data_IF_224165167710
#
_entry.id   IF_224165167710
#
_cell.length_a   1.000
_cell.length_b   1.000
_cell.length_c   1.000
_cell.angle_alpha   90.00
_cell.angle_beta   90.00
_cell.angle_gamma   90.00
#
_symmetry.space_group_name_H-M   'P 1'
#
loop_
_entity.id
_entity.type
_entity.pdbx_description
1 polymer ?
#
# COMPACT_ATOMS: atom_id res chain seq x y z
N UNK A 1 -83.50 -27.36 22.93
CA UNK A 1 -82.77 -28.43 24.13
C UNK A 1 -81.10 -27.81 23.92
N UNK A 2 -80.97 -27.73 25.39
CA UNK A 2 -79.03 -27.52 25.26
C UNK A 2 -78.60 -26.19 24.80
N UNK A 3 -78.33 -24.93 25.44
CA UNK A 3 -77.20 -24.68 26.44
C UNK A 3 -75.76 -25.60 26.19
N UNK A 4 -74.26 -25.06 26.18
CA UNK A 4 -74.03 -23.59 26.41
C UNK A 4 -72.34 -23.41 25.94
N UNK A 5 -71.99 -22.90 26.32
CA UNK A 5 -70.73 -22.04 26.76
C UNK A 5 -69.27 -21.90 26.13
N UNK A 6 -68.55 -20.24 26.70
CA UNK A 6 -67.14 -20.51 26.28
C UNK A 6 -66.74 -19.88 25.25
N UNK A 7 -66.45 -18.97 24.90
CA UNK A 7 -65.29 -17.60 26.04
C UNK A 7 -64.43 -17.16 25.26
N UNK A 8 -63.87 -15.48 25.13
CA UNK A 8 -63.11 -15.43 24.35
C UNK A 8 -62.04 -15.18 25.76
N UNK A 9 -60.95 -15.42 25.24
CA UNK A 9 -60.01 -13.97 25.07
C UNK A 9 -58.63 -13.63 24.17
N UNK A 10 -58.89 -12.26 24.22
CA UNK A 10 -57.88 -11.32 23.34
C UNK A 10 -56.85 -12.45 23.21
N UNK A 11 -56.14 -12.77 22.29
CA UNK A 11 -55.12 -12.62 21.50
C UNK A 11 -53.65 -11.58 21.18
N UNK A 12 -52.29 -11.42 21.92
CA UNK A 12 -52.03 -10.22 21.99
C UNK A 12 -51.43 -9.69 20.54
N UNK A 13 -51.05 -8.84 20.43
CA UNK A 13 -49.46 -8.23 19.02
C UNK A 13 -48.83 -9.00 19.44
N UNK A 14 -48.81 -9.80 17.78
CA UNK A 14 -47.24 -10.19 17.68
C UNK A 14 -46.12 -9.31 18.01
N UNK A 15 -45.41 -9.57 18.91
CA UNK A 15 -44.00 -9.12 19.70
C UNK A 15 -43.39 -9.14 17.85
N UNK A 16 -42.47 -7.93 17.47
CA UNK A 16 -41.88 -7.48 16.68
C UNK A 16 -40.62 -7.77 17.01
N UNK A 17 -40.03 -9.09 16.42
CA UNK A 17 -38.34 -9.84 16.97
C UNK A 17 -37.83 -8.68 16.96
N UNK A 18 -36.89 -8.71 18.15
CA UNK A 18 -35.93 -7.69 17.67
C UNK A 18 -34.72 -7.74 16.51
N UNK A 19 -34.74 -6.77 15.99
CA UNK A 19 -33.62 -6.75 14.54
C UNK A 19 -32.16 -7.77 15.62
N UNK A 20 -31.96 -8.70 15.15
CA UNK A 20 -31.24 -9.46 15.42
C UNK A 20 -29.52 -8.43 15.53
N UNK A 21 -28.49 -8.36 16.55
CA UNK A 21 -27.50 -7.14 16.51
C UNK A 21 -26.86 -7.66 15.08
N UNK A 22 -26.62 -6.13 14.06
CA UNK A 22 -26.32 -6.62 13.10
C UNK A 22 -24.37 -7.06 13.43
N UNK A 23 -24.04 -8.34 12.78
CA UNK A 23 -22.97 -8.56 13.45
C UNK A 23 -22.03 -7.36 12.03
N UNK A 24 -21.49 -6.57 12.46
CA UNK A 24 -20.58 -5.42 12.11
C UNK A 24 -19.27 -6.15 11.17
N UNK A 25 -19.80 -5.86 9.94
CA UNK A 25 -18.51 -6.05 9.25
C UNK A 25 -17.08 -6.68 9.24
N UNK A 26 -16.29 -7.71 9.63
CA UNK A 26 -15.08 -8.12 10.31
C UNK A 26 -14.34 -7.04 9.29
N UNK A 27 -14.36 -7.11 8.59
CA UNK A 27 -13.55 -5.45 7.86
C UNK A 27 -13.23 -4.27 8.56
N UNK A 28 -14.13 -3.83 9.02
CA UNK A 28 -14.72 -2.89 9.87
C UNK A 28 -13.81 -2.70 11.39
N UNK A 29 -13.42 -3.64 11.45
CA UNK A 29 -12.70 -3.61 12.86
C UNK A 29 -11.03 -4.38 12.92
N UNK A 30 -10.53 -3.89 11.93
CA UNK A 30 -9.05 -4.02 11.78
C UNK A 30 -8.12 -2.89 11.85
N UNK A 31 -7.10 -3.26 11.48
CA UNK A 31 -5.86 -1.83 11.47
C UNK A 31 -6.05 -0.90 10.57
N UNK A 32 -6.69 -1.38 9.57
CA UNK A 32 -7.14 -0.66 8.59
C UNK A 32 -8.16 0.39 8.74
N UNK A 33 -8.72 0.28 9.61
CA UNK A 33 -9.98 1.34 10.34
C UNK A 33 -9.57 2.56 10.63
N UNK A 34 -7.83 2.77 11.20
CA UNK A 34 -7.59 3.90 11.40
C UNK A 34 -6.50 5.02 10.26
N UNK A 35 -7.18 4.32 9.60
CA UNK A 35 -6.79 4.29 7.57
C UNK A 35 -7.83 5.64 7.36
N UNK A 36 -8.85 5.40 7.81
CA UNK A 36 -10.47 6.13 8.08
C UNK A 36 -9.86 7.63 8.77
N UNK A 37 -9.19 7.80 9.73
CA UNK A 37 -8.65 9.00 10.48
C UNK A 37 -7.82 9.80 9.27
N UNK A 38 -8.25 11.27 8.82
CA UNK A 38 -7.73 12.19 8.31
C UNK A 38 -6.09 12.03 8.75
N UNK A 39 -5.81 12.11 9.89
CA UNK A 39 -4.03 12.25 10.51
C UNK A 39 -3.44 11.64 10.13
N UNK A 40 -3.77 10.07 10.22
CA UNK A 40 -3.55 8.86 9.76
C UNK A 40 -3.27 8.66 8.17
N UNK A 41 -3.99 9.23 7.67
CA UNK A 41 -3.90 8.94 6.13
C UNK A 41 -2.38 10.41 6.09
N UNK A 42 -2.80 11.59 6.06
CA UNK A 42 -1.81 12.62 6.72
C UNK A 42 -0.56 12.29 6.77
N UNK A 43 -0.51 11.36 7.55
CA UNK A 43 0.93 11.34 7.96
C UNK A 43 1.41 9.78 7.22
N UNK A 44 0.57 8.82 6.19
CA UNK A 44 1.05 7.69 5.80
C UNK A 44 1.40 8.47 3.95
N UNK A 45 0.59 9.51 3.81
CA UNK A 45 1.10 10.51 2.10
C UNK A 45 2.14 10.99 2.94
N UNK A 46 2.28 11.62 3.84
CA UNK A 46 3.48 12.15 4.10
C UNK A 46 5.02 11.59 4.17
N UNK A 47 4.66 9.84 4.62
CA UNK A 47 5.88 9.60 4.75
C UNK A 47 6.92 9.33 3.57
N UNK A 48 8.42 9.92 4.05
CA UNK A 48 9.50 9.33 2.88
C UNK A 48 10.57 8.68 3.37
N UNK A 49 10.71 8.10 2.51
CA UNK A 49 12.33 7.12 2.70
C UNK A 49 13.61 7.58 2.29
N UNK A 50 14.14 7.63 2.94
CA UNK A 50 15.57 7.99 2.27
C UNK A 50 16.62 6.50 1.96
N UNK A 51 16.62 7.04 0.75
CA UNK A 51 17.13 5.78 -0.32
C UNK A 51 18.90 6.37 -0.96
N UNK A 52 19.38 5.32 -0.33
CA UNK A 52 21.07 5.30 -1.19
C UNK A 52 21.33 4.08 -2.08
N UNK A 53 21.21 4.70 -3.31
CA UNK A 53 21.36 4.00 -4.59
C UNK A 53 22.34 4.28 -4.99
N UNK A 54 22.91 2.62 -5.56
CA UNK A 54 24.33 2.56 -5.93
C UNK A 54 24.28 2.17 -7.27
N UNK A 55 25.31 2.05 -8.09
CA UNK A 55 25.69 1.25 -9.80
C UNK A 55 26.31 0.49 -8.65
N UNK A 56 25.55 -0.61 -9.43
CA UNK A 56 26.40 -2.03 -9.29
C UNK A 56 27.91 -2.26 -9.94
N UNK A 57 28.19 -3.05 -8.91
CA UNK A 57 30.43 -2.83 -9.15
C UNK A 57 30.25 -3.40 -10.93
N UNK A 58 29.55 -4.38 -11.56
CA UNK A 58 29.46 -5.38 -12.79
C UNK A 58 29.66 -3.97 -13.75
N UNK A 59 28.66 -2.86 -13.83
CA UNK A 59 28.38 -2.39 -15.01
C UNK A 59 29.16 -0.36 -14.58
N UNK A 60 30.57 -0.67 -13.97
CA UNK A 60 30.91 0.62 -13.15
C UNK A 60 32.04 0.36 -14.51
N UNK A 61 32.40 1.48 -15.26
CA UNK A 61 32.82 1.16 -16.68
C UNK A 61 34.03 2.77 -16.24
N UNK A 62 33.97 3.35 -15.12
CA UNK A 62 34.63 4.43 -15.20
C UNK A 62 35.72 4.09 -14.17
N UNK A 63 37.14 5.01 -14.52
CA UNK A 63 38.50 4.45 -13.47
C UNK A 63 37.65 4.18 -12.25
N UNK A 64 37.02 5.81 -11.88
CA UNK A 64 36.61 5.83 -9.93
C UNK A 64 35.37 5.75 -9.98
N UNK A 65 34.86 4.85 -9.23
CA UNK A 65 33.60 4.34 -8.34
C UNK A 65 32.48 5.74 -8.71
N UNK A 66 31.51 5.45 -9.62
CA UNK A 66 30.48 7.10 -8.94
C UNK A 66 30.03 7.09 -7.40
N UNK A 67 29.35 8.55 -7.15
CA UNK A 67 29.05 8.65 -5.82
C UNK A 67 27.57 7.94 -5.40
N UNK A 68 27.47 7.50 -4.54
CA UNK A 68 26.21 6.79 -4.23
C UNK A 68 24.86 8.28 -4.47
N UNK A 69 23.79 7.90 -5.21
CA UNK A 69 22.86 8.89 -4.91
C UNK A 69 21.87 8.74 -4.13
N UNK A 70 21.70 9.93 -3.11
CA UNK A 70 20.71 9.69 -1.87
C UNK A 70 19.59 10.43 -2.36
N UNK A 71 18.45 10.13 -2.28
CA UNK A 71 17.21 10.24 -2.98
C UNK A 71 16.06 9.93 -1.75
N UNK A 72 15.05 11.15 -1.31
CA UNK A 72 14.39 11.06 -0.45
C UNK A 72 13.13 11.24 -1.08
N UNK A 73 12.43 10.07 -1.08
CA UNK A 73 11.12 9.60 -1.99
C UNK A 73 9.93 9.28 -0.87
N UNK A 74 8.59 9.11 -1.63
CA UNK A 74 7.61 9.05 -0.90
C UNK A 74 7.65 7.46 -0.50
N UNK A 75 7.06 6.80 0.36
CA UNK A 75 6.76 5.79 0.81
C UNK A 75 5.61 4.89 -0.21
N UNK A 76 4.46 5.69 -0.93
CA UNK A 76 4.18 5.36 -2.10
C UNK A 76 4.49 5.44 -3.56
N UNK A 77 5.38 5.91 -3.63
CA UNK A 77 5.93 5.73 -4.76
C UNK A 77 6.73 4.87 -5.33
N UNK A 78 6.49 4.37 -6.53
CA UNK A 78 7.00 2.77 -7.18
C UNK A 78 8.54 3.48 -7.93
N UNK A 79 9.71 2.61 -7.49
CA UNK A 79 11.05 2.42 -7.65
C UNK A 79 11.05 3.01 -9.41
N UNK A 80 10.50 2.25 -10.01
CA UNK A 80 10.54 2.93 -11.33
C UNK A 80 10.32 4.63 -11.60
N UNK A 81 9.45 5.08 -10.76
CA UNK A 81 9.67 6.79 -10.86
C UNK A 81 11.32 7.38 -10.70
N UNK A 82 12.16 6.77 -9.88
CA UNK A 82 13.51 7.36 -9.78
C UNK A 82 14.08 6.63 -11.08
N UNK A 83 13.60 6.13 -12.16
CA UNK A 83 14.75 5.71 -13.02
C UNK A 83 15.14 6.60 -14.20
N UNK A 84 14.58 7.56 -14.33
CA UNK A 84 15.02 9.25 -14.92
C UNK A 84 16.56 9.54 -14.29
N UNK A 85 16.09 9.99 -13.05
CA UNK A 85 17.21 10.43 -12.56
C UNK A 85 18.20 9.62 -11.83
N UNK A 86 18.23 8.39 -11.85
CA UNK A 86 19.16 7.70 -11.44
C UNK A 86 19.77 6.98 -12.81
N UNK A 87 18.98 7.21 -14.24
CA UNK A 87 20.13 6.93 -15.36
C UNK A 87 20.96 8.43 -15.37
N UNK A 88 20.45 9.85 -15.35
CA UNK A 88 21.01 10.63 -15.76
C UNK A 88 22.22 11.29 -14.73
N UNK A 89 22.37 10.64 -13.56
CA UNK A 89 23.14 10.51 -12.22
C UNK A 89 24.27 9.73 -12.54
N UNK A 90 23.96 8.66 -12.98
CA UNK A 90 25.25 6.89 -13.31
C UNK A 90 25.51 7.36 -14.97
N UNK A 91 24.92 7.91 -15.77
CA UNK A 91 24.98 7.69 -17.24
C UNK A 91 26.44 8.43 -17.57
N UNK A 92 27.52 9.33 -17.04
CA UNK A 92 28.44 9.42 -17.32
C UNK A 92 29.60 8.30 -16.87
N UNK A 93 29.28 7.06 -15.86
CA UNK A 93 30.22 6.05 -15.40
C UNK A 93 29.53 4.62 -16.41
N UNK A 94 28.13 5.13 -16.99
CA UNK A 94 28.18 3.71 -17.36
C UNK A 94 28.71 3.58 -19.09
N UNK A 95 29.10 2.33 -19.45
CA UNK A 95 29.95 1.27 -20.48
C UNK A 95 29.34 2.39 -22.12
N UNK A 96 29.15 3.16 -23.05
CA UNK A 96 28.93 3.90 -23.93
C UNK A 96 28.33 2.54 -24.43
N UNK A 97 26.83 2.35 -24.77
CA UNK A 97 26.20 1.48 -25.61
C UNK A 97 25.69 2.16 -26.64
N UNK A 98 26.41 1.72 -27.75
CA UNK A 98 26.48 2.19 -29.04
C UNK A 98 24.45 1.80 -29.78
N UNK A 99 23.59 2.86 -29.45
CA UNK A 99 22.36 2.48 -30.04
C UNK A 99 21.44 1.94 -29.18
N UNK A 100 21.60 1.44 -27.79
CA UNK A 100 20.59 0.25 -27.05
C UNK A 100 20.61 1.26 -25.83
N UNK A 101 18.76 0.97 -25.58
CA UNK A 101 18.76 1.36 -24.03
C UNK A 101 19.50 0.39 -22.99
N UNK A 102 19.86 1.42 -21.79
CA UNK A 102 20.28 0.83 -20.52
C UNK A 102 18.93 -0.14 -19.95
N UNK A 103 18.82 -1.22 -19.84
CA UNK A 103 17.35 -1.89 -18.99
C UNK A 103 17.73 -1.77 -17.41
N UNK A 104 17.22 -1.30 -16.64
CA UNK A 104 17.69 -0.44 -15.53
C UNK A 104 16.73 -1.60 -13.97
N UNK A 105 17.15 -1.92 -13.53
CA UNK A 105 16.32 -2.79 -12.19
C UNK A 105 17.20 -2.52 -11.19
N UNK A 106 16.07 -2.46 -10.13
CA UNK A 106 16.77 -2.20 -8.81
C UNK A 106 17.08 -3.46 -7.60
N UNK A 107 17.89 -3.77 -7.14
CA UNK A 107 18.56 -5.21 -6.52
C UNK A 107 18.76 -4.40 -4.89
N UNK A 108 18.27 -5.68 -3.92
CA UNK A 108 18.32 -4.96 -2.23
C UNK A 108 19.18 -6.41 -1.77
N UNK A 109 20.20 -6.48 -1.37
CA UNK A 109 20.90 -6.95 -0.77
C UNK A 109 21.36 -8.59 -1.85
N UNK A 110 21.30 -8.51 -3.18
CA UNK A 110 21.28 -9.71 -4.39
C UNK A 110 20.18 -9.91 -4.43
N UNK A 111 18.65 -9.18 -3.99
CA UNK A 111 17.20 -9.63 -4.41
C UNK A 111 16.73 -8.69 -5.65
N UNK A 112 16.51 -9.02 -6.25
CA UNK A 112 15.68 -8.21 -7.44
C UNK A 112 14.57 -7.55 -6.47
N UNK A 113 14.14 -6.50 -7.21
CA UNK A 113 12.96 -5.49 -6.43
C UNK A 113 11.68 -5.54 -7.72
#
# INVERSE_FOLDING_TARGET
LAQAAGGSPLRPMAAVADPAPSVGDPLVNGPLTDLIEEEARRELLGGRLLLRIRLACDEIAALKEPPPLFSLVPRLAYLPFLFNDVYEHFKPCLPPRMGLSYEIWFDYNNVAL
#
